data_IF_481240336067
#
_entry.id   IF_481240336067
#
_cell.length_a   1.000
_cell.length_b   1.000
_cell.length_c   1.000
_cell.angle_alpha   90.00
_cell.angle_beta   90.00
_cell.angle_gamma   90.00
#
_symmetry.space_group_name_H-M   'P 1'
#
loop_
_entity.id
_entity.type
_entity.pdbx_description
1 polymer ?
#
# COMPACT_ATOMS: atom_id res chain seq x y z
N UNK A 1 11.77 -16.23 6.02
CA UNK A 1 10.38 -15.91 5.46
C UNK A 1 8.97 -16.24 6.42
N UNK A 2 7.97 -15.18 5.68
CA UNK A 2 6.55 -15.62 6.67
C UNK A 2 5.40 -16.75 6.00
N UNK A 3 4.65 -16.97 6.53
CA UNK A 3 4.10 -18.01 5.87
C UNK A 3 3.11 -17.67 5.11
N UNK A 4 2.47 -18.38 3.98
CA UNK A 4 1.65 -17.92 3.08
C UNK A 4 0.16 -17.39 3.70
N UNK A 5 -0.10 -17.94 4.56
CA UNK A 5 -1.24 -17.74 5.39
C UNK A 5 -1.36 -16.38 6.44
N UNK A 6 -0.20 -16.38 6.80
CA UNK A 6 0.48 -15.24 7.66
C UNK A 6 0.26 -13.67 5.92
N UNK A 7 0.99 -14.17 5.13
CA UNK A 7 1.13 -12.93 4.08
C UNK A 7 -0.50 -13.40 3.14
N UNK A 8 -1.06 -13.47 3.12
CA UNK A 8 -2.59 -13.91 2.85
C UNK A 8 -3.29 -12.81 3.85
N UNK A 9 -2.95 -13.49 5.48
CA UNK A 9 -3.62 -12.35 6.57
C UNK A 9 -3.12 -11.10 6.28
N UNK A 10 -2.42 -10.50 6.00
CA UNK A 10 -1.46 -9.11 6.00
C UNK A 10 -1.61 -8.34 4.44
N UNK A 11 -1.78 -9.06 3.86
CA UNK A 11 -2.35 -8.54 2.51
C UNK A 11 -3.82 -8.00 2.45
N UNK A 12 -4.53 -8.73 3.23
CA UNK A 12 -6.20 -8.97 3.38
C UNK A 12 -6.13 -7.47 4.32
N UNK A 13 -5.79 -7.58 5.45
CA UNK A 13 -5.56 -6.83 6.83
C UNK A 13 -5.41 -5.03 6.00
N UNK A 14 -4.90 -5.07 5.21
CA UNK A 14 -3.75 -3.92 4.76
C UNK A 14 -4.97 -3.09 3.62
N UNK A 15 -5.72 -4.20 2.82
CA UNK A 15 -6.62 -3.73 2.12
C UNK A 15 -8.13 -3.10 2.53
N UNK A 16 -8.21 -3.55 3.90
CA UNK A 16 -9.25 -3.39 4.90
C UNK A 16 -9.01 -2.46 5.56
N UNK A 17 -7.87 -1.54 5.93
CA UNK A 17 -7.47 -0.71 6.63
C UNK A 17 -7.51 0.55 5.74
N UNK A 18 -7.11 -0.28 4.20
CA UNK A 18 -7.07 1.11 3.34
C UNK A 18 -8.43 1.68 3.00
N UNK A 19 -9.30 0.82 2.52
CA UNK A 19 -10.76 1.35 2.76
C UNK A 19 -11.31 1.82 4.00
N UNK A 20 -11.39 1.28 4.94
CA UNK A 20 -12.01 1.56 6.64
C UNK A 20 -11.62 3.12 6.61
N UNK A 21 -10.02 3.44 6.31
CA UNK A 21 -9.87 5.14 6.62
C UNK A 21 -10.24 6.14 5.31
N UNK A 22 -11.47 5.61 4.47
CA UNK A 22 -11.64 6.16 3.17
C UNK A 22 -10.41 6.61 2.26
N UNK A 23 -9.44 5.81 2.17
CA UNK A 23 -8.12 6.26 1.48
C UNK A 23 -8.18 5.84 0.02
N UNK A 24 -7.61 6.38 -0.83
CA UNK A 24 -7.51 6.63 -2.51
C UNK A 24 -6.35 6.43 -2.93
N UNK A 25 -6.47 5.82 -3.91
CA UNK A 25 -4.60 5.64 -5.08
C UNK A 25 -4.30 4.98 -4.59
N UNK A 26 -3.33 5.43 -3.37
CA UNK A 26 -2.32 4.21 -2.78
C UNK A 26 -2.38 4.93 -1.38
N UNK A 27 -1.39 4.32 -0.72
CA UNK A 27 -1.17 4.10 1.16
C UNK A 27 0.22 3.29 1.25
N UNK A 28 0.44 3.32 2.39
CA UNK A 28 1.30 2.58 3.36
C UNK A 28 0.58 2.36 4.53
N UNK A 29 0.02 1.09 4.49
CA UNK A 29 0.00 0.12 5.76
C UNK A 29 1.27 0.03 6.90
N UNK A 30 1.22 0.46 7.38
CA UNK A 30 1.95 0.07 8.72
C UNK A 30 1.95 -1.08 9.71
N UNK A 31 2.62 -2.01 9.95
CA UNK A 31 2.05 -3.27 10.83
C UNK A 31 3.05 -3.81 11.72
N UNK A 32 2.41 -4.30 12.19
CA UNK A 32 3.53 -5.04 13.88
C UNK A 32 2.60 -6.30 13.69
N UNK A 33 3.59 -7.33 13.67
CA UNK A 33 3.15 -8.62 13.71
C UNK A 33 3.87 -9.84 15.07
N UNK A 34 2.83 -10.22 16.06
CA UNK A 34 3.36 -10.94 17.18
C UNK A 34 3.61 -12.30 16.85
N UNK A 35 4.93 -12.83 17.61
CA UNK A 35 5.18 -14.33 17.44
C UNK A 35 4.33 -15.66 16.96
N UNK A 36 2.50 -14.92 17.60
CA UNK A 36 1.52 -15.70 17.30
C UNK A 36 0.72 -15.14 16.35
N UNK A 37 1.63 -15.09 15.24
CA UNK A 37 0.89 -14.23 14.00
C UNK A 37 -0.42 -13.27 14.48
N UNK A 38 -0.55 -12.87 15.39
CA UNK A 38 -1.50 -11.94 15.53
C UNK A 38 -1.39 -9.98 14.68
N UNK A 39 -2.21 -9.89 13.79
CA UNK A 39 -1.70 -8.16 13.28
C UNK A 39 -1.97 -7.23 13.68
N UNK A 40 -1.40 -6.73 13.89
CA UNK A 40 -2.05 -5.33 14.96
C UNK A 40 -1.49 -3.98 13.44
N UNK A 41 -2.65 -3.39 13.12
CA UNK A 41 -2.09 -1.88 12.42
C UNK A 41 -1.56 -0.97 13.03
N UNK A 42 -0.94 -0.19 12.54
CA UNK A 42 -0.13 0.95 12.97
C UNK A 42 -0.46 2.42 13.17
N UNK A 43 -0.55 2.35 11.57
CA UNK A 43 -0.83 3.65 10.96
C UNK A 43 -1.12 3.22 9.34
N UNK A 44 -2.19 4.20 8.81
CA UNK A 44 -2.51 4.13 7.30
C UNK A 44 -1.91 5.48 7.05
N UNK A 45 -1.14 5.63 6.36
CA UNK A 45 -0.01 6.66 5.45
C UNK A 45 -0.55 7.13 4.23
N UNK A 46 -1.51 8.00 3.93
CA UNK A 46 -2.40 8.44 2.92
C UNK A 46 -1.22 8.90 2.01
N UNK A 47 -0.06 9.42 2.11
CA UNK A 47 1.22 9.86 1.43
C UNK A 47 2.40 9.61 2.10
N UNK A 48 2.71 8.34 1.81
CA UNK A 48 4.06 7.98 2.32
C UNK A 48 4.98 8.74 1.35
N UNK A 49 6.45 8.67 1.96
CA UNK A 49 7.80 9.21 1.15
C UNK A 49 7.99 8.00 -0.14
N UNK A 50 7.57 9.09 -1.32
CA UNK A 50 7.66 8.22 -2.97
C UNK A 50 9.35 8.71 -3.17
N UNK A 51 10.43 8.92 -2.18
CA UNK A 51 11.81 9.06 -2.76
C UNK A 51 12.33 7.83 -3.33
N UNK A 52 12.83 7.37 -4.50
CA UNK A 52 13.32 6.24 -5.03
C UNK A 52 13.98 5.24 -3.82
N UNK A 53 13.58 4.25 -4.32
CA UNK A 53 14.52 3.14 -2.81
C UNK A 53 14.06 3.44 -1.64
N UNK A 54 13.18 3.71 -1.33
CA UNK A 54 12.32 4.50 0.08
C UNK A 54 10.79 2.84 0.15
N UNK A 55 10.70 2.96 1.60
CA UNK A 55 9.93 1.39 1.83
C UNK A 55 8.50 1.34 0.63
N UNK A 56 7.90 2.24 0.57
CA UNK A 56 6.81 2.77 -0.49
C UNK A 56 7.59 2.29 -1.92
N UNK A 57 8.19 2.53 -2.03
CA UNK A 57 9.07 2.41 -3.45
C UNK A 57 9.42 0.90 -3.81
N UNK A 58 10.02 0.64 -2.72
CA UNK A 58 10.69 -0.72 -2.46
C UNK A 58 9.56 -2.21 -2.27
N UNK A 59 8.48 -1.51 -1.97
CA UNK A 59 7.08 -2.59 -2.29
C UNK A 59 7.29 -2.46 -4.03
N UNK A 60 6.68 -1.44 -4.24
CA UNK A 60 5.92 -1.16 -5.82
C UNK A 60 7.26 -2.39 -6.65
N UNK A 61 8.30 -1.37 -6.10
CA UNK A 61 9.28 -2.73 -7.40
C UNK A 61 9.48 -4.33 -7.12
N UNK A 62 9.45 -4.60 -5.84
CA UNK A 62 9.20 -6.22 -5.27
C UNK A 62 7.82 -6.90 -6.25
N UNK A 63 6.92 -5.49 -6.24
CA UNK A 63 5.51 -6.34 -7.15
C UNK A 63 5.89 -5.79 -8.52
N UNK A 64 7.41 -5.51 -9.47
CA UNK A 64 7.49 -5.71 -10.57
C UNK A 64 7.21 -4.05 -11.00
N UNK A 65 6.83 -3.29 -10.36
CA UNK A 65 6.81 -1.59 -11.08
C UNK A 65 8.08 -1.15 -10.55
N UNK A 66 8.56 -0.37 -11.79
CA UNK A 66 9.94 0.35 -11.77
C UNK A 66 9.31 1.72 -11.05
N UNK A 67 10.54 2.43 -10.55
CA UNK A 67 9.82 3.93 -10.01
C UNK A 67 8.87 4.56 -11.00
N UNK A 68 9.65 4.82 -12.14
CA UNK A 68 8.64 5.64 -13.34
C UNK A 68 7.12 5.06 -13.63
N UNK A 69 7.26 3.83 -13.76
CA UNK A 69 5.81 3.34 -13.43
C UNK A 69 4.76 3.20 -12.54
N UNK A 70 5.78 3.06 -11.42
CA UNK A 70 4.67 3.30 -9.84
C UNK A 70 4.26 4.96 -9.82
N UNK A 71 4.92 5.72 -9.99
CA UNK A 71 4.60 7.12 -10.29
C UNK A 71 3.51 7.46 -11.58
N UNK A 72 3.93 7.30 -12.38
CA UNK A 72 2.70 7.42 -13.71
C UNK A 72 1.37 6.31 -13.56
N UNK A 73 1.89 5.66 -12.34
CA UNK A 73 0.33 4.70 -12.06
C UNK A 73 -0.55 5.98 -11.01
N UNK A 74 0.07 6.03 -10.07
CA UNK A 74 -0.52 7.42 -9.13
C UNK A 74 -0.82 8.58 -9.67
N UNK A 75 -0.24 8.94 -10.57
CA UNK A 75 -0.94 9.97 -11.59
C UNK A 75 -2.18 9.99 -12.24
N UNK A 76 -1.84 8.63 -13.38
CA UNK A 76 -2.83 7.91 -13.59
C UNK A 76 -4.42 7.87 -13.40
N UNK A 77 -4.73 7.29 -11.52
CA UNK A 77 -5.48 7.19 -10.56
C UNK A 77 -5.99 8.50 -10.71
N UNK A 78 -4.82 9.47 -10.19
CA UNK A 78 -5.54 10.87 -10.04
C UNK A 78 -6.37 11.46 -11.10
N UNK A 79 -5.61 11.14 -12.23
CA UNK A 79 -6.48 11.89 -13.73
C UNK A 79 -7.56 11.52 -13.92
N UNK A 80 -8.03 9.79 -13.81
CA UNK A 80 -9.20 9.12 -13.81
C UNK A 80 -10.51 9.70 -12.83
N UNK A 81 -9.64 9.76 -11.52
CA UNK A 81 -10.62 10.28 -10.69
C UNK A 81 -11.30 11.80 -11.08
N UNK A 82 -10.11 12.62 -11.83
CA UNK A 82 -10.78 13.53 -12.06
C UNK A 82 -11.63 13.77 -13.47
N UNK A 83 -11.68 12.86 -14.16
CA UNK A 83 -12.57 13.05 -15.41
C UNK A 83 -13.94 12.44 -14.39
N UNK A 84 -14.03 11.20 -13.74
CA UNK A 84 -15.17 11.13 -13.35
C UNK A 84 -16.05 12.09 -12.22
N UNK A 85 -15.13 13.44 -11.54
CA UNK A 85 -15.91 13.53 -10.47
C UNK A 85 -16.62 15.36 -11.64
N UNK A 86 -16.52 15.07 -12.69
CA UNK A 86 -16.98 15.99 -14.14
C UNK A 86 -17.97 15.68 -14.57
#
# INVERSE_FOLDING_TARGET
EISKGLEDKLKHTAIAAFKIMGTRDYARVDMRVTSDEVVYVLEVNPNPDLTEGAGFMRSAHAAGLSYSRALKRIVMLAYERGKRAK
#
